data_IF_521618498030
#
_entry.id   IF_521618498030
#
_cell.length_a   1.000
_cell.length_b   1.000
_cell.length_c   1.000
_cell.angle_alpha   90.00
_cell.angle_beta   90.00
_cell.angle_gamma   90.00
#
_symmetry.space_group_name_H-M   'P 1'
#
loop_
_entity.id
_entity.type
_entity.pdbx_description
1 polymer ?
#
# COMPACT_ATOMS: atom_id res chain seq x y z
N UNK A 1 -1.01 -16.76 -8.31
CA UNK A 1 -0.85 -16.59 -6.99
C UNK A 1 -0.23 -18.09 -6.04
N UNK A 2 0.75 -18.52 -5.90
CA UNK A 2 0.92 -20.26 -5.48
C UNK A 2 1.62 -19.85 -4.35
N UNK A 3 1.76 -20.70 -3.14
CA UNK A 3 2.39 -20.75 -2.09
C UNK A 3 3.63 -20.65 -2.29
N UNK A 4 4.68 -19.63 -2.13
CA UNK A 4 6.00 -19.97 -2.07
C UNK A 4 6.57 -18.33 -3.51
N UNK A 5 5.48 -17.70 -3.85
CA UNK A 5 5.56 -16.83 -4.88
C UNK A 5 6.03 -15.65 -4.01
N UNK A 6 7.02 -14.91 -4.58
CA UNK A 6 7.58 -13.34 -3.86
C UNK A 6 6.87 -12.21 -4.71
N UNK A 7 6.50 -11.56 -3.73
CA UNK A 7 5.28 -10.74 -3.57
C UNK A 7 6.06 -9.47 -3.60
N UNK A 8 6.00 -7.67 -4.32
CA UNK A 8 6.81 -6.79 -4.16
C UNK A 8 5.25 -6.20 -3.96
N UNK A 9 5.49 -5.47 -2.81
CA UNK A 9 4.38 -4.46 -2.47
C UNK A 9 5.14 -2.74 -2.33
N UNK A 10 4.34 -2.25 -3.59
CA UNK A 10 4.29 -0.88 -3.50
C UNK A 10 3.23 0.19 -2.69
N UNK A 11 3.82 0.94 -1.92
CA UNK A 11 2.17 2.08 -1.49
C UNK A 11 2.74 3.24 -1.75
N UNK A 12 1.83 4.26 -2.54
CA UNK A 12 1.51 5.17 -2.55
C UNK A 12 0.70 5.97 -2.08
N UNK A 13 1.95 7.73 -1.66
CA UNK A 13 0.64 8.37 -0.42
C UNK A 13 -0.17 8.88 -1.52
N UNK A 14 -1.39 8.84 -1.37
CA UNK A 14 -2.59 9.50 -2.39
C UNK A 14 -2.57 11.15 -1.52
N UNK A 15 -3.21 10.95 -0.16
CA UNK A 15 -3.66 12.18 0.54
C UNK A 15 -2.80 11.64 2.02
N UNK A 16 -2.59 13.22 2.10
CA UNK A 16 -2.40 13.62 3.79
C UNK A 16 -3.44 14.31 4.28
N UNK A 17 -4.33 13.79 5.25
CA UNK A 17 -5.08 14.32 5.74
C UNK A 17 -4.69 15.14 7.23
N UNK A 18 -3.59 16.26 7.31
CA UNK A 18 -3.27 16.63 8.50
C UNK A 18 -4.28 17.08 10.04
N UNK A 19 -5.20 17.56 9.07
CA UNK A 19 -6.73 18.09 10.20
C UNK A 19 -6.54 16.95 11.40
N UNK A 20 -6.90 15.53 10.59
CA UNK A 20 -7.26 14.26 11.26
C UNK A 20 -6.22 13.38 11.51
N UNK A 21 -5.03 14.04 11.93
CA UNK A 21 -4.18 12.92 11.64
C UNK A 21 -3.94 11.51 10.80
N UNK A 22 -4.16 11.72 9.18
CA UNK A 22 -4.74 10.45 8.45
C UNK A 22 -3.86 10.75 7.65
N UNK A 23 -3.23 9.48 6.83
CA UNK A 23 -2.41 9.40 5.53
C UNK A 23 -3.48 8.45 4.66
N UNK A 24 -4.21 8.48 3.74
CA UNK A 24 -4.07 7.77 2.40
C UNK A 24 -3.72 7.03 1.73
N UNK A 25 -3.16 5.73 1.64
CA UNK A 25 -2.55 4.96 0.68
C UNK A 25 -2.86 4.59 -0.03
N UNK A 26 -2.46 4.15 -1.36
CA UNK A 26 -2.52 3.45 -2.30
C UNK A 26 -1.27 2.31 -2.13
N UNK A 27 -2.23 0.83 -2.35
CA UNK A 27 -1.09 -0.13 -2.14
C UNK A 27 -1.24 -1.02 -3.39
N UNK A 28 -0.16 -1.44 -4.14
CA UNK A 28 -0.31 -2.25 -5.00
C UNK A 28 1.04 -3.41 -4.84
N UNK A 29 0.48 -4.84 -4.83
CA UNK A 29 0.74 -5.96 -5.32
C UNK A 29 1.72 -6.66 -6.17
N UNK A 30 3.00 -6.57 -6.63
CA UNK A 30 3.18 -7.49 -7.74
C UNK A 30 3.72 -8.67 -7.55
N UNK A 31 3.72 -9.85 -8.52
CA UNK A 31 4.58 -10.89 -8.32
C UNK A 31 5.64 -10.77 -9.02
N UNK A 32 6.56 -12.11 -8.97
CA UNK A 32 7.90 -12.16 -9.27
C UNK A 32 8.00 -12.38 -11.57
N UNK A 33 6.60 -11.90 -11.68
CA UNK A 33 6.34 -12.03 -13.44
C UNK A 33 5.88 -9.95 -13.56
N UNK A 34 6.39 -9.56 -12.24
CA UNK A 34 5.40 -8.57 -12.72
C UNK A 34 4.01 -7.54 -13.10
N UNK A 35 3.03 -8.90 -12.59
CA UNK A 35 1.65 -9.36 -12.58
C UNK A 35 0.94 -8.44 -11.31
N UNK A 36 0.29 -7.51 -11.30
CA UNK A 36 -0.61 -6.85 -10.10
C UNK A 36 -1.54 -8.40 -9.88
N UNK A 37 -0.79 -8.56 -8.49
CA UNK A 37 -1.92 -9.84 -7.90
C UNK A 37 -2.80 -8.81 -7.11
N UNK A 38 -2.48 -7.76 -6.42
CA UNK A 38 -3.54 -7.12 -5.50
C UNK A 38 -3.31 -5.43 -5.39
N UNK A 39 -4.25 -4.62 -5.61
CA UNK A 39 -4.57 -3.34 -5.24
C UNK A 39 -5.54 -3.07 -4.02
N UNK A 40 -5.13 -2.48 -3.28
CA UNK A 40 -6.14 -2.08 -2.13
C UNK A 40 -5.57 -0.30 -1.80
N UNK A 41 -6.74 -0.03 -1.14
CA UNK A 41 -6.41 1.04 -0.22
C UNK A 41 -6.40 1.08 1.33
N UNK A 42 -6.19 2.12 1.53
CA UNK A 42 -5.49 1.99 3.15
C UNK A 42 -5.33 3.45 3.90
N UNK A 43 -5.86 3.51 5.24
CA UNK A 43 -6.21 4.83 5.83
C UNK A 43 -5.29 4.76 7.14
N UNK A 44 -4.20 5.72 7.08
CA UNK A 44 -3.20 4.84 8.22
C UNK A 44 -3.21 6.27 9.27
N UNK A 45 -2.78 6.19 10.59
CA UNK A 45 -3.02 7.16 11.08
C UNK A 45 -1.01 7.22 11.80
N UNK A 46 -0.68 8.44 11.30
CA UNK A 46 1.06 8.22 11.13
C UNK A 46 1.15 8.51 12.65
N UNK A 47 2.33 8.25 13.01
CA UNK A 47 3.16 8.57 14.16
C UNK A 47 3.80 9.60 14.33
N UNK A 48 2.97 10.74 15.34
CA UNK A 48 3.57 12.12 15.54
C UNK A 48 4.60 12.27 16.22
N UNK A 49 5.62 12.65 15.43
CA UNK A 49 6.67 13.37 16.33
C UNK A 49 6.68 13.89 17.61
#
# INVERSE_FOLDING_TARGET
MKFGDVIEAEVEVVEKIAERNRVHLKTTCRNQEGTVVLEGEAMVIPRKE
#
